data_IF_759996556023
#
_entry.id   IF_759996556023
#
_cell.length_a   1.000
_cell.length_b   1.000
_cell.length_c   1.000
_cell.angle_alpha   90.00
_cell.angle_beta   90.00
_cell.angle_gamma   90.00
#
_symmetry.space_group_name_H-M   'P 1'
#
loop_
_entity.id
_entity.type
_entity.pdbx_description
1 polymer ?
#
# COMPACT_ATOMS: atom_id res chain seq x y z
N UNK A 1 -3.68 0.95 1.22
CA UNK A 1 -3.17 0.54 2.86
C UNK A 1 -3.53 1.56 4.00
N UNK A 2 -4.98 2.17 4.31
CA UNK A 2 -5.20 3.73 4.67
C UNK A 2 -5.43 4.11 6.34
N UNK A 3 -4.43 3.25 7.38
CA UNK A 3 -4.50 3.31 8.69
C UNK A 3 -3.54 4.37 9.12
N UNK A 4 -4.17 5.27 9.48
CA UNK A 4 -2.13 6.18 10.29
C UNK A 4 -1.53 4.93 11.23
N UNK A 5 -0.46 5.46 11.14
CA UNK A 5 0.61 5.19 12.07
C UNK A 5 0.57 5.31 13.64
N UNK A 6 -0.39 6.27 13.77
CA UNK A 6 -0.85 6.48 15.02
C UNK A 6 -1.79 5.24 15.63
N UNK A 7 -2.77 4.87 14.36
CA UNK A 7 -3.93 4.25 14.91
C UNK A 7 -3.50 2.47 15.30
N UNK A 8 -2.35 2.68 14.29
CA UNK A 8 -1.76 0.89 14.44
C UNK A 8 -1.12 0.80 15.66
N UNK A 9 0.05 1.97 15.92
CA UNK A 9 0.54 1.53 17.13
C UNK A 9 -0.31 1.69 18.73
N UNK A 10 -1.70 2.26 18.87
CA UNK A 10 -2.41 2.26 19.23
C UNK A 10 -2.94 1.09 19.88
N UNK A 11 -3.52 0.48 18.38
CA UNK A 11 -3.94 -0.92 18.03
C UNK A 11 -2.64 -1.97 18.68
N UNK A 12 -1.41 -1.41 18.68
CA UNK A 12 -0.31 -2.73 19.36
C UNK A 12 -0.63 -2.18 20.45
N UNK A 13 -0.41 -1.54 21.32
CA UNK A 13 -0.73 -1.03 22.61
C UNK A 13 -1.81 -2.02 23.33
N UNK A 14 -3.03 -2.25 22.44
CA UNK A 14 -4.05 -2.39 23.25
C UNK A 14 -3.82 -4.26 23.03
N UNK A 15 -3.40 -4.54 22.12
CA UNK A 15 -2.89 -5.95 21.49
C UNK A 15 -2.00 -6.60 23.32
N UNK A 16 -1.20 -5.71 23.55
CA UNK A 16 0.38 -6.29 24.21
C UNK A 16 -0.31 -5.98 25.79
N UNK A 17 -1.27 -4.82 25.85
CA UNK A 17 -2.15 -5.25 27.36
C UNK A 17 -3.15 -6.96 27.50
N UNK A 18 -3.77 -6.88 26.33
CA UNK A 18 -4.69 -7.98 26.27
C UNK A 18 -3.75 -9.53 26.45
N UNK A 19 -2.67 -9.32 25.85
CA UNK A 19 -1.41 -10.46 25.93
C UNK A 19 -0.96 -10.19 27.38
N UNK A 20 -0.53 -9.60 27.91
CA UNK A 20 -0.38 -9.40 29.93
C UNK A 20 -1.33 -9.77 29.99
N UNK A 21 -2.61 -9.25 30.28
CA UNK A 21 -3.59 -9.88 30.43
C UNK A 21 -4.03 -11.31 30.66
N UNK A 22 -3.63 -12.36 29.64
CA UNK A 22 -3.67 -13.03 29.51
C UNK A 22 -2.53 -13.77 30.15
N UNK A 23 -1.24 -13.75 30.30
CA UNK A 23 0.35 -13.91 30.65
C UNK A 23 -0.24 -13.69 32.42
N UNK A 24 -0.81 -12.94 32.69
CA UNK A 24 -1.31 -12.79 34.26
C UNK A 24 -2.50 -13.97 34.69
N UNK A 25 -3.26 -13.90 33.79
CA UNK A 25 -4.56 -15.52 34.15
C UNK A 25 -3.58 -16.76 34.04
N UNK A 26 -2.93 -17.03 33.37
CA UNK A 26 -1.57 -17.68 33.07
C UNK A 26 -1.25 -17.84 34.45
N UNK A 27 -0.37 -17.31 34.74
CA UNK A 27 0.68 -17.53 35.75
C UNK A 27 -0.41 -17.86 37.14
N UNK A 28 -1.61 -17.13 37.66
CA UNK A 28 -2.39 -17.19 38.48
C UNK A 28 -2.98 -18.94 38.22
N UNK A 29 -2.98 -19.44 37.58
CA UNK A 29 -3.50 -20.74 37.41
C UNK A 29 -1.85 -21.43 37.16
N UNK A 30 -0.71 -21.15 37.61
CA UNK A 30 0.68 -21.68 37.81
C UNK A 30 0.66 -22.23 36.64
N UNK A 31 0.70 -21.86 35.99
CA UNK A 31 1.41 -22.12 34.54
C UNK A 31 2.34 -22.05 34.42
N UNK A 32 3.60 -22.57 33.79
CA UNK A 32 4.59 -22.54 33.76
C UNK A 32 4.80 -21.65 32.06
N UNK A 33 5.39 -20.59 31.88
CA UNK A 33 6.18 -19.93 30.76
C UNK A 33 6.33 -20.77 29.63
N UNK A 34 7.00 -21.54 29.59
CA UNK A 34 7.22 -22.99 28.73
C UNK A 34 5.89 -23.59 28.25
N UNK A 35 5.07 -23.74 29.37
CA UNK A 35 3.73 -23.96 28.42
C UNK A 35 3.01 -23.09 28.19
N UNK A 36 3.28 -21.45 28.06
CA UNK A 36 2.30 -20.49 27.25
C UNK A 36 1.57 -20.70 25.61
N UNK A 37 2.95 -21.64 25.25
CA UNK A 37 2.78 -21.61 23.59
C UNK A 37 1.64 -22.85 23.70
N UNK A 38 1.52 -23.70 24.33
CA UNK A 38 0.27 -24.68 23.96
C UNK A 38 -0.97 -23.64 24.22
N UNK A 39 -1.81 -23.05 25.21
CA UNK A 39 -2.74 -21.99 25.31
C UNK A 39 -2.42 -21.36 23.52
N UNK A 40 -3.66 -21.57 22.92
CA UNK A 40 -4.54 -21.24 21.79
C UNK A 40 -4.61 -20.07 22.03
N UNK A 41 -5.04 -19.50 23.21
CA UNK A 41 -5.54 -17.69 23.68
C UNK A 41 -4.36 -17.54 23.71
N UNK A 42 -3.35 -17.27 24.08
CA UNK A 42 -2.26 -16.58 24.30
C UNK A 42 -1.57 -17.04 22.90
N UNK A 43 -1.26 -17.61 21.97
CA UNK A 43 -1.20 -18.10 20.61
C UNK A 43 -1.65 -17.11 19.68
N UNK A 44 -2.77 -16.85 19.82
CA UNK A 44 -3.36 -15.78 18.93
C UNK A 44 -3.34 -14.56 18.95
N UNK A 45 -3.18 -14.43 20.60
CA UNK A 45 -2.91 -12.63 21.11
C UNK A 45 -1.55 -12.52 20.86
N UNK A 46 -0.51 -13.49 20.92
CA UNK A 46 0.65 -13.09 20.46
C UNK A 46 1.49 -13.09 18.73
N UNK A 47 0.01 -13.77 18.34
CA UNK A 47 0.10 -13.51 16.75
C UNK A 47 -0.40 -12.42 16.29
N UNK A 48 -1.55 -11.69 17.39
CA UNK A 48 -1.92 -10.37 16.61
C UNK A 48 -0.92 -9.40 16.61
N UNK A 49 -0.38 -9.44 18.15
CA UNK A 49 0.75 -8.34 18.50
C UNK A 49 2.27 -8.71 17.48
N UNK A 50 2.48 -9.39 16.65
CA UNK A 50 3.58 -9.80 15.93
C UNK A 50 3.32 -9.74 14.53
N UNK A 51 1.83 -9.55 14.32
CA UNK A 51 1.10 -9.53 12.79
C UNK A 51 0.80 -7.46 12.56
N UNK A 52 0.57 -6.82 14.05
CA UNK A 52 0.09 -5.56 14.01
C UNK A 52 2.02 -4.74 13.95
N UNK A 53 3.37 -5.33 14.51
CA UNK A 53 4.01 -5.36 14.84
C UNK A 53 4.77 -4.65 13.16
N UNK A 54 4.68 -6.04 12.10
CA UNK A 54 5.33 -6.30 11.38
C UNK A 54 4.20 -4.84 10.07
N UNK A 55 3.30 -4.92 10.13
CA UNK A 55 2.22 -3.83 9.97
C UNK A 55 3.28 -2.24 9.85
N UNK A 56 3.69 -2.17 10.95
CA UNK A 56 4.06 -0.82 11.59
C UNK A 56 5.62 -0.76 10.39
N UNK A 57 6.43 -1.99 10.51
CA UNK A 57 7.57 -1.62 9.92
C UNK A 57 7.42 -1.53 8.58
N UNK A 58 6.48 -2.40 8.02
CA UNK A 58 5.92 -2.02 6.43
C UNK A 58 5.35 -0.34 6.49
N UNK A 59 4.80 0.15 7.37
CA UNK A 59 4.62 1.90 6.98
C UNK A 59 5.71 2.52 6.91
N UNK A 60 6.84 2.30 8.11
CA UNK A 60 7.91 2.78 8.03
C UNK A 60 8.50 2.55 7.03
N UNK A 61 8.74 1.30 6.51
CA UNK A 61 8.91 1.31 4.30
C UNK A 61 8.96 2.20 3.86
N UNK A 62 6.96 2.32 3.61
CA UNK A 62 6.43 2.86 2.83
C UNK A 62 6.76 4.48 3.19
N UNK A 63 6.82 5.01 4.65
CA UNK A 63 7.08 6.64 4.65
C UNK A 63 8.83 6.79 4.53
N UNK A 64 9.90 6.19 4.57
CA UNK A 64 10.98 6.44 4.21
C UNK A 64 11.23 6.05 1.98
N UNK A 65 10.24 5.45 1.60
CA UNK A 65 10.37 5.54 0.48
C UNK A 65 9.23 6.62 -0.19
N UNK A 66 8.61 7.16 0.53
CA UNK A 66 7.84 7.97 -0.50
C UNK A 66 8.59 9.66 0.13
N UNK A 67 9.89 9.54 1.09
CA UNK A 67 10.55 10.73 1.62
C UNK A 67 11.55 11.02 0.15
N UNK A 68 12.19 9.81 -0.05
CA UNK A 68 12.52 9.50 -1.11
C UNK A 68 12.21 10.38 -2.65
N UNK A 69 11.50 9.39 -2.73
CA UNK A 69 10.67 9.72 -3.79
C UNK A 69 10.22 11.41 -3.70
N UNK A 70 9.91 11.92 -2.91
CA UNK A 70 9.59 13.07 -2.87
C UNK A 70 10.76 14.06 -3.20
N UNK A 71 12.13 13.64 -2.55
CA UNK A 71 13.53 14.58 -2.52
C UNK A 71 13.92 14.27 -4.15
N UNK A 72 13.74 12.94 -4.96
CA UNK A 72 13.76 12.91 -6.39
C UNK A 72 12.78 14.03 -7.03
N UNK A 73 11.65 14.28 -7.03
CA UNK A 73 10.56 14.51 -7.39
C UNK A 73 11.36 16.58 -7.11
N UNK A 74 11.54 16.55 -5.80
CA UNK A 74 12.18 18.30 -5.30
C UNK A 74 13.26 18.07 -6.61
N UNK A 75 14.21 17.26 -7.02
CA UNK A 75 15.27 17.33 -7.63
C UNK A 75 14.93 17.71 -8.86
N UNK A 76 14.29 16.81 -9.65
CA UNK A 76 13.62 16.40 -11.16
C UNK A 76 13.27 18.31 -11.45
N UNK A 77 12.30 18.51 -10.55
CA UNK A 77 11.54 20.10 -10.29
C UNK A 77 12.77 21.21 -10.32
N UNK A 78 13.54 21.21 -9.75
CA UNK A 78 14.88 21.83 -9.93
C UNK A 78 15.29 21.89 -11.03
N UNK A 79 15.75 20.47 -11.56
CA UNK A 79 16.51 20.21 -12.94
C UNK A 79 15.44 21.20 -13.87
N UNK A 80 14.22 20.99 -14.23
CA UNK A 80 13.37 21.41 -15.18
C UNK A 80 13.36 22.74 -14.76
N UNK A 81 13.76 23.45 -13.79
CA UNK A 81 13.47 25.16 -13.92
C UNK A 81 15.14 25.44 -14.51
N UNK A 82 15.85 24.53 -13.50
CA UNK A 82 17.33 25.03 -14.32
C UNK A 82 17.91 25.22 -15.67
N UNK A 83 16.76 23.87 -16.49
CA UNK A 83 16.98 23.86 -18.07
C UNK A 83 16.15 24.95 -18.47
N UNK A 84 15.03 25.18 -17.90
CA UNK A 84 14.13 26.39 -18.32
C UNK A 84 15.10 27.60 -18.70
N UNK A 85 15.49 28.05 -17.03
CA UNK A 85 16.52 29.09 -17.11
C UNK A 85 17.25 28.72 -17.74
N UNK A 86 18.29 28.06 -18.38
CA UNK A 86 19.39 27.95 -19.63
C UNK A 86 18.61 28.64 -20.76
N UNK A 87 17.96 27.58 -20.85
CA UNK A 87 16.94 28.27 -22.46
C UNK A 87 16.77 29.61 -22.72
N UNK A 88 15.86 30.13 -21.55
CA UNK A 88 15.82 31.52 -21.66
C UNK A 88 16.41 32.61 -21.30
N UNK A 89 18.10 32.07 -20.85
CA UNK A 89 19.07 33.13 -20.84
C UNK A 89 20.21 32.79 -22.14
N UNK A 90 20.35 31.61 -22.70
CA UNK A 90 20.35 31.55 -24.00
C UNK A 90 19.92 32.76 -25.05
N UNK A 91 18.98 33.10 -24.66
CA UNK A 91 18.33 34.34 -25.51
C UNK A 91 17.33 33.21 -27.08
N UNK A 92 15.90 33.47 -26.90
CA UNK A 92 14.79 32.73 -27.89
C UNK A 92 15.34 32.93 -29.03
N UNK A 93 16.24 32.47 -30.05
CA UNK A 93 16.33 32.08 -31.64
C UNK A 93 16.72 31.18 -31.50
N UNK A 94 15.69 30.24 -31.70
CA UNK A 94 16.09 28.81 -32.81
C UNK A 94 15.61 28.78 -34.09
N UNK A 95 15.83 29.48 -34.84
CA UNK A 95 15.31 29.37 -36.40
C UNK A 95 14.39 27.97 -36.61
N UNK A 96 13.55 28.43 -37.64
CA UNK A 96 12.90 27.61 -38.36
C UNK A 96 12.97 25.89 -38.21
N UNK A 97 12.24 24.74 -38.24
CA UNK A 97 12.87 23.64 -38.28
C UNK A 97 12.66 23.23 -39.78
N UNK A 98 13.52 22.82 -39.93
CA UNK A 98 13.81 22.39 -41.12
C UNK A 98 13.23 20.74 -41.53
N UNK A 99 13.04 20.04 -42.75
CA UNK A 99 11.96 19.54 -42.87
C UNK A 99 12.62 18.45 -43.72
N UNK A 100 12.70 17.47 -42.38
CA UNK A 100 13.74 16.03 -43.12
C UNK A 100 12.57 14.79 -42.93
N UNK A 101 12.06 14.98 -44.51
CA UNK A 101 10.78 14.18 -44.84
C UNK A 101 11.62 12.82 -45.02
N UNK A 102 10.73 11.25 -44.15
CA UNK A 102 10.77 10.39 -44.41
C UNK A 102 9.47 9.97 -44.41
N UNK A 103 8.72 9.65 -44.98
CA UNK A 103 7.56 9.00 -45.66
C UNK A 103 7.08 7.52 -45.65
N UNK A 104 6.15 7.24 -45.41
CA UNK A 104 5.50 6.26 -45.59
C UNK A 104 5.46 5.22 -43.75
N UNK A 105 4.22 4.78 -43.55
CA UNK A 105 3.06 4.62 -44.47
C UNK A 105 1.91 4.28 -43.42
N UNK A 106 0.80 4.45 -44.22
CA UNK A 106 -0.79 4.17 -43.78
C UNK A 106 -1.25 4.28 -42.50
N UNK A 107 -1.88 5.50 -42.63
CA UNK A 107 -3.64 5.30 -41.37
C UNK A 107 -4.72 4.87 -41.63
N UNK A 108 -4.94 3.58 -41.14
CA UNK A 108 -6.66 3.50 -41.23
C UNK A 108 -7.23 2.41 -39.77
N UNK A 109 -8.06 2.31 -39.32
CA UNK A 109 -9.25 3.01 -39.68
C UNK A 109 -10.20 3.06 -37.88
N UNK A 110 -11.29 3.90 -38.12
CA UNK A 110 -11.55 3.30 -36.48
C UNK A 110 -12.96 2.75 -36.88
N UNK A 111 -13.22 1.97 -35.68
CA UNK A 111 -14.67 1.36 -35.89
C UNK A 111 -14.88 1.06 -34.50
N UNK A 112 -15.23 1.36 -32.81
CA UNK A 112 -15.87 1.55 -32.55
C UNK A 112 -17.31 0.22 -32.67
N UNK A 113 -17.17 -0.03 -31.37
CA UNK A 113 -18.47 -0.99 -30.61
C UNK A 113 -17.87 -1.24 -28.89
N UNK A 114 -18.60 -0.13 -27.91
CA UNK A 114 -19.27 0.11 -27.09
C UNK A 114 -19.14 -1.09 -26.00
N UNK A 115 -19.36 -0.88 -24.55
CA UNK A 115 -18.87 -1.58 -23.56
C UNK A 115 -19.58 -2.87 -23.50
N UNK A 116 -19.20 -3.63 -22.55
CA UNK A 116 -19.97 -5.02 -21.58
C UNK A 116 -19.91 -4.85 -20.30
N UNK A 117 -21.23 -4.17 -20.04
CA UNK A 117 -21.76 -4.52 -18.41
C UNK A 117 -21.95 -5.96 -17.90
N UNK A 118 -22.34 -5.70 -16.75
CA UNK A 118 -22.77 -6.60 -15.79
C UNK A 118 -22.54 -7.92 -15.42
N UNK A 119 -21.73 -7.53 -14.00
CA UNK A 119 -22.03 -8.74 -12.95
C UNK A 119 -23.54 -8.95 -12.63
N UNK A 120 -24.45 -9.90 -12.36
CA UNK A 120 -23.76 -10.81 -10.96
C UNK A 120 -24.40 -11.98 -11.35
N UNK A 121 -23.73 -13.11 -10.36
CA UNK A 121 -24.27 -14.20 -9.55
C UNK A 121 -23.45 -14.72 -8.95
N UNK A 122 -23.91 -15.00 -7.10
CA UNK A 122 -24.76 -15.27 -6.51
C UNK A 122 -25.66 -16.33 -7.14
N UNK A 123 -26.02 -17.27 -6.85
CA UNK A 123 -27.31 -17.75 -5.58
C UNK A 123 -27.04 -17.98 -4.18
N UNK A 124 -27.71 -17.02 -3.69
CA UNK A 124 -27.86 -17.33 -2.43
C UNK A 124 -29.51 -18.33 -2.44
N UNK A 125 -29.29 -19.50 -1.46
CA UNK A 125 -29.85 -20.32 -0.34
C UNK A 125 -31.14 -20.65 -1.36
N UNK A 126 -31.94 -21.52 -1.12
CA UNK A 126 -32.82 -21.84 -0.27
C UNK A 126 -33.30 -24.17 -0.50
N UNK A 127 -33.55 -24.62 0.92
CA UNK A 127 -34.30 -25.77 1.26
C UNK A 127 -34.15 -26.92 1.10
N UNK A 128 -34.55 -28.24 1.58
CA UNK A 128 -35.03 -28.62 2.49
C UNK A 128 -33.81 -29.55 3.68
N UNK A 129 -34.56 -29.75 5.22
CA UNK A 129 -35.50 -30.08 5.71
C UNK A 129 -35.68 -31.48 5.76
N UNK A 130 -35.82 -31.72 6.85
CA UNK A 130 -36.25 -33.18 7.52
C UNK A 130 -35.26 -34.48 7.44
N UNK A 131 -34.57 -35.25 8.23
CA UNK A 131 -35.30 -35.82 9.32
C UNK A 131 -34.81 -35.75 10.51
#
# INVERSE_FOLDING_TARGET
MGTSRRITESQLDRAKNALALRVKALTEKKVETTKFKTDTAWRKLDARVRQIAARLRKIAEVETNNAEVAKHKADRLASLAAEKATLKAAGGKKAKPEKEKGKGDAKAAKKEKAPKEKKPKEPEKKKEEKE
#
